data_IF_789556696161
#
_entry.id   IF_789556696161
#
_cell.length_a   1.000
_cell.length_b   1.000
_cell.length_c   1.000
_cell.angle_alpha   90.00
_cell.angle_beta   90.00
_cell.angle_gamma   90.00
#
_symmetry.space_group_name_H-M   'P 1'
#
loop_
_entity.id
_entity.type
_entity.pdbx_description
1 polymer ?
#
# COMPACT_ATOMS: atom_id res chain seq x y z
N UNK A 1 68.74 11.28 8.97
CA UNK A 1 67.73 10.84 8.51
C UNK A 1 67.31 9.83 8.99
N UNK A 2 66.04 10.32 9.46
CA UNK A 2 65.59 8.66 10.32
C UNK A 2 63.99 8.39 8.77
N UNK A 3 64.53 6.96 8.54
CA UNK A 3 63.67 6.16 7.80
C UNK A 3 62.13 6.08 8.33
N UNK A 4 61.25 6.78 7.81
CA UNK A 4 59.99 6.11 8.75
C UNK A 4 59.40 4.98 7.90
N UNK A 5 59.45 4.28 9.10
CA UNK A 5 58.78 2.66 8.62
C UNK A 5 57.31 2.92 8.23
N UNK A 6 57.28 1.87 7.10
CA UNK A 6 56.07 1.75 6.07
C UNK A 6 54.52 1.09 6.79
N UNK A 7 53.81 1.97 7.48
CA UNK A 7 52.96 0.91 8.03
C UNK A 7 52.75 -0.34 7.34
N UNK A 8 52.31 -1.87 8.21
CA UNK A 8 52.09 -2.66 7.63
C UNK A 8 50.77 -2.87 7.34
N UNK A 9 50.77 -3.35 6.13
CA UNK A 9 48.80 -3.09 5.22
C UNK A 9 47.98 -4.00 6.28
N UNK A 10 48.47 -5.02 7.15
CA UNK A 10 47.72 -5.94 7.96
C UNK A 10 47.15 -4.88 9.10
N UNK A 11 48.05 -3.74 9.85
CA UNK A 11 47.67 -2.84 10.48
C UNK A 11 46.53 -1.90 10.29
N UNK A 12 46.68 -1.62 8.63
CA UNK A 12 45.81 -0.58 8.38
C UNK A 12 44.47 -1.25 7.97
N UNK A 13 44.17 -2.75 7.92
CA UNK A 13 42.99 -3.53 7.74
C UNK A 13 42.23 -3.86 9.06
N UNK A 14 42.95 -4.43 10.10
CA UNK A 14 42.79 -4.37 11.67
C UNK A 14 42.20 -2.68 11.88
N UNK A 15 43.00 -1.71 11.85
CA UNK A 15 42.18 -0.50 12.26
C UNK A 15 41.34 0.19 11.74
N UNK A 16 40.49 -0.46 10.37
CA UNK A 16 39.68 0.20 9.91
C UNK A 16 38.56 -0.06 10.42
N UNK A 17 37.56 1.12 10.70
CA UNK A 17 36.47 1.08 11.83
C UNK A 17 35.52 0.01 11.34
N UNK A 18 35.25 -0.98 11.84
CA UNK A 18 34.20 -1.86 11.83
C UNK A 18 32.82 -1.25 11.38
N UNK A 19 32.83 -0.60 10.17
CA UNK A 19 31.32 0.22 9.98
C UNK A 19 30.01 -0.53 10.15
N UNK A 20 29.63 -0.28 11.48
CA UNK A 20 28.41 -1.07 12.36
C UNK A 20 27.23 -0.58 11.35
N UNK A 21 26.29 -1.79 11.04
CA UNK A 21 25.19 -1.38 10.51
C UNK A 21 24.53 -0.40 11.16
N UNK A 22 23.44 0.87 10.50
CA UNK A 22 22.84 1.76 11.16
C UNK A 22 21.60 0.48 11.71
N UNK A 23 21.04 0.56 13.28
CA UNK A 23 20.45 -0.09 13.58
C UNK A 23 19.02 0.00 12.76
N UNK A 24 17.93 -1.35 12.95
CA UNK A 24 16.67 -1.42 12.85
C UNK A 24 16.05 -0.06 13.05
N UNK A 25 15.16 0.45 11.84
CA UNK A 25 13.71 1.31 12.37
C UNK A 25 13.14 0.67 13.47
N UNK A 26 12.75 1.90 14.42
CA UNK A 26 11.35 1.11 15.70
C UNK A 26 10.22 1.15 15.50
N UNK A 27 9.62 0.14 16.28
CA UNK A 27 8.67 -0.60 16.12
C UNK A 27 7.35 1.27 15.74
N UNK A 28 7.82 1.39 16.49
CA UNK A 28 6.57 3.24 16.25
C UNK A 28 6.58 4.21 14.91
N UNK A 29 8.27 3.74 15.04
CA UNK A 29 8.31 4.77 13.06
C UNK A 29 7.78 3.32 11.88
N UNK A 30 7.77 2.37 11.92
CA UNK A 30 7.33 1.16 10.97
C UNK A 30 6.00 1.87 11.55
N UNK A 31 5.16 1.40 12.35
CA UNK A 31 3.56 1.89 12.48
C UNK A 31 3.23 3.27 11.64
N UNK A 32 4.10 4.24 12.31
CA UNK A 32 3.53 5.60 11.87
C UNK A 32 3.81 6.18 9.82
N UNK A 33 5.05 5.56 9.98
CA UNK A 33 5.49 5.31 8.07
C UNK A 33 4.17 4.39 7.79
N UNK A 34 3.57 3.17 7.91
CA UNK A 34 2.74 2.84 7.46
C UNK A 34 1.03 3.02 7.43
N UNK A 35 0.85 4.12 8.94
CA UNK A 35 -0.22 5.18 8.96
C UNK A 35 -0.60 5.70 7.93
N UNK A 36 0.32 6.36 7.75
CA UNK A 36 0.75 7.59 6.65
C UNK A 36 0.57 7.32 5.24
N UNK A 37 1.35 6.03 4.74
CA UNK A 37 1.10 5.58 3.40
C UNK A 37 -0.35 5.17 3.18
N UNK A 38 -0.80 4.16 4.66
CA UNK A 38 -2.48 3.95 4.39
C UNK A 38 -3.80 5.14 3.94
N UNK A 39 -3.06 6.57 4.83
CA UNK A 39 -4.06 7.92 4.63
C UNK A 39 -3.29 8.19 3.45
N UNK A 40 -2.20 8.27 3.00
CA UNK A 40 -2.00 8.85 1.80
C UNK A 40 -3.04 7.87 0.29
N UNK A 41 -2.66 6.89 0.41
CA UNK A 41 -3.39 6.09 -0.43
C UNK A 41 -4.79 6.00 -0.83
N UNK A 42 -5.54 6.24 0.63
CA UNK A 42 -6.73 6.29 0.97
C UNK A 42 -6.97 7.40 0.30
N UNK A 43 -6.30 8.84 0.34
CA UNK A 43 -7.16 9.81 0.61
C UNK A 43 -6.46 10.06 -1.05
N UNK A 44 -5.91 9.44 -2.02
CA UNK A 44 -5.54 9.75 -3.23
C UNK A 44 -6.51 8.38 -4.16
N UNK A 45 -7.10 7.73 -3.80
CA UNK A 45 -8.13 6.84 -4.16
C UNK A 45 -9.63 7.11 -4.10
N UNK A 46 -10.19 8.00 -2.82
CA UNK A 46 -10.90 8.68 -2.95
C UNK A 46 -10.97 10.17 -3.67
N UNK A 47 -10.18 10.96 -3.40
CA UNK A 47 -9.73 12.19 -4.97
C UNK A 47 -9.99 11.64 -6.14
N UNK A 48 -9.48 10.58 -6.73
CA UNK A 48 -9.57 10.11 -7.93
C UNK A 48 -10.67 9.34 -8.25
N UNK A 49 -11.47 8.89 -7.17
CA UNK A 49 -13.01 8.63 -7.59
C UNK A 49 -13.84 9.41 -7.55
N UNK A 50 -13.85 10.51 -6.57
CA UNK A 50 -14.58 11.91 -6.78
C UNK A 50 -14.11 12.68 -8.25
N UNK A 51 -13.22 12.92 -8.73
CA UNK A 51 -13.19 13.54 -9.74
C UNK A 51 -13.44 12.93 -11.26
N UNK A 52 -13.28 11.53 -10.92
CA UNK A 52 -14.27 10.65 -12.48
C UNK A 52 -14.81 10.64 -12.16
N UNK A 53 -16.16 10.41 -11.01
CA UNK A 53 -17.49 11.04 -11.10
C UNK A 53 -18.25 12.48 -11.79
N UNK A 54 -17.12 13.64 -11.47
CA UNK A 54 -17.42 14.99 -11.80
C UNK A 54 -17.28 14.69 -13.19
N UNK A 55 -15.93 14.26 -13.89
CA UNK A 55 -15.67 14.63 -15.56
C UNK A 55 -15.38 13.16 -16.05
N UNK A 56 -16.18 12.00 -15.51
CA UNK A 56 -16.50 10.90 -16.30
C UNK A 56 -17.88 10.44 -17.22
N UNK A 57 -18.00 10.22 -18.24
CA UNK A 57 -19.65 9.49 -18.60
C UNK A 57 -19.46 7.99 -18.21
N UNK A 58 -20.06 7.72 -17.47
CA UNK A 58 -20.43 6.62 -17.27
C UNK A 58 -20.72 5.67 -18.31
N UNK A 59 -19.83 4.13 -17.95
CA UNK A 59 -19.93 3.55 -19.69
C UNK A 59 -19.05 3.94 -20.72
N UNK A 60 -18.93 4.95 -21.15
CA UNK A 60 -18.13 5.48 -22.32
C UNK A 60 -16.49 6.08 -21.88
N UNK A 61 -15.98 5.33 -22.61
CA UNK A 61 -14.61 5.29 -22.53
C UNK A 61 -13.99 6.27 -23.38
N UNK A 62 -13.07 7.21 -22.62
CA UNK A 62 -12.49 8.66 -23.12
C UNK A 62 -10.89 8.13 -23.03
N UNK A 63 -10.47 8.66 -24.21
CA UNK A 63 -8.98 8.35 -24.12
C UNK A 63 -8.26 9.52 -22.76
N UNK A 64 -6.51 8.67 -21.98
CA UNK A 64 -6.12 9.80 -21.31
C UNK A 64 -4.84 9.65 -22.34
N UNK A 65 -3.53 9.15 -22.33
CA UNK A 65 -2.49 9.20 -23.05
C UNK A 65 -1.90 8.14 -23.62
N UNK A 66 -1.65 7.60 -25.02
CA UNK A 66 -1.45 6.89 -25.42
C UNK A 66 -2.25 5.82 -25.76
N UNK A 67 -1.75 4.45 -25.40
CA UNK A 67 -2.51 3.64 -24.90
C UNK A 67 -3.44 3.51 -23.91
N UNK A 68 -3.10 4.46 -23.09
CA UNK A 68 -4.22 4.49 -21.53
C UNK A 68 -5.32 5.13 -21.80
N UNK A 69 -6.47 4.41 -21.55
CA UNK A 69 -8.14 4.96 -21.47
C UNK A 69 -8.62 4.92 -20.19
N UNK A 70 -9.42 5.66 -19.70
CA UNK A 70 -10.10 5.89 -18.73
C UNK A 70 -11.80 5.29 -18.81
N UNK A 71 -12.47 4.55 -18.12
CA UNK A 71 -13.74 4.05 -18.06
C UNK A 71 -13.72 4.28 -16.46
N UNK A 72 -15.36 5.11 -16.57
CA UNK A 72 -15.84 5.08 -15.54
C UNK A 72 -17.10 3.88 -15.35
N UNK A 73 -16.55 3.18 -14.80
CA UNK A 73 -17.37 1.63 -14.65
C UNK A 73 -17.63 1.34 -12.62
N UNK A 74 -18.99 1.06 -12.64
CA UNK A 74 -19.19 0.69 -11.07
C UNK A 74 -19.36 -0.68 -10.91
N UNK A 75 -18.31 -1.25 -10.33
CA UNK A 75 -18.26 -2.79 -9.80
C UNK A 75 -18.81 -3.13 -8.48
N UNK A 76 -19.94 -4.12 -8.79
CA UNK A 76 -21.07 -4.74 -7.72
C UNK A 76 -19.85 -5.87 -7.15
N UNK A 77 -18.35 -5.75 -6.76
CA UNK A 77 -17.48 -6.55 -6.48
C UNK A 77 -17.60 -8.09 -7.54
N UNK A 78 -18.01 -8.38 -8.19
CA UNK A 78 -17.77 -9.13 -9.15
C UNK A 78 -16.02 -9.13 -9.49
N UNK A 79 -15.19 -10.42 -9.92
CA UNK A 79 -14.18 -10.16 -11.03
C UNK A 79 -14.61 -11.28 -11.74
N UNK A 80 -14.61 -11.40 -12.90
CA UNK A 80 -14.65 -12.48 -14.08
C UNK A 80 -15.60 -13.44 -14.04
N UNK A 81 -17.14 -12.38 -13.63
CA UNK A 81 -18.28 -12.65 -13.28
C UNK A 81 -18.17 -13.48 -11.65
N UNK A 82 -16.89 -14.08 -11.31
CA UNK A 82 -16.91 -14.73 -10.04
C UNK A 82 -17.47 -13.47 -9.08
N UNK A 83 -18.93 -14.05 -8.23
CA UNK A 83 -19.15 -13.48 -6.89
C UNK A 83 -20.44 -12.35 -7.69
N UNK A 84 -20.73 -12.39 -8.90
CA UNK A 84 -21.69 -11.28 -9.17
C UNK A 84 -23.15 -11.60 -7.52
N UNK A 85 -23.71 -10.66 -7.15
CA UNK A 85 -24.66 -10.26 -5.98
C UNK A 85 -23.95 -10.77 -4.78
N UNK A 86 -22.53 -11.26 -4.78
CA UNK A 86 -21.87 -11.71 -2.82
C UNK A 86 -20.97 -9.98 -2.72
N UNK A 87 -21.55 -8.93 -2.58
CA UNK A 87 -21.12 -8.01 -2.57
C UNK A 87 -20.41 -8.06 -0.91
N UNK A 88 -21.95 -8.29 0.01
CA UNK A 88 -21.48 -8.19 1.27
C UNK A 88 -20.21 -9.66 1.73
N UNK A 89 -20.28 -10.75 1.28
CA UNK A 89 -19.47 -11.94 1.01
C UNK A 89 -18.07 -11.39 1.23
N UNK A 90 -17.31 -10.61 -0.17
CA UNK A 90 -16.70 -10.11 -1.07
C UNK A 90 -15.80 -9.17 0.06
N UNK A 91 -17.04 -8.71 0.79
CA UNK A 91 -16.59 -6.97 1.82
C UNK A 91 -16.32 -7.62 2.84
N UNK A 92 -16.57 -9.12 3.32
CA UNK A 92 -16.35 -9.48 4.97
C UNK A 92 -15.11 -9.89 4.87
N UNK A 93 -14.32 -11.09 3.50
CA UNK A 93 -13.71 -11.20 2.86
C UNK A 93 -12.35 -10.60 2.84
N UNK A 94 -12.69 -9.42 2.14
CA UNK A 94 -11.48 -7.98 2.21
C UNK A 94 -11.39 -7.88 3.78
N UNK A 95 -12.39 -7.75 4.42
CA UNK A 95 -12.13 -7.36 6.09
C UNK A 95 -10.78 -8.07 6.81
N UNK A 96 -11.58 -9.85 6.45
CA UNK A 96 -10.42 -10.94 7.03
C UNK A 96 -8.95 -10.64 6.55
N UNK A 97 -9.14 -10.83 5.28
CA UNK A 97 -7.77 -10.28 4.19
C UNK A 97 -6.87 -9.63 5.12
N UNK A 98 -7.70 -7.92 5.57
CA UNK A 98 -6.82 -6.80 6.34
C UNK A 98 -6.52 -7.47 7.46
N UNK A 99 -7.22 -7.50 8.20
CA UNK A 99 -6.56 -8.03 9.51
C UNK A 99 -5.48 -9.56 9.32
N UNK A 100 -5.70 -9.73 8.90
CA UNK A 100 -4.58 -11.43 8.22
C UNK A 100 -3.46 -10.26 7.94
N UNK A 101 -3.09 -9.50 7.30
CA UNK A 101 -2.31 -8.61 6.98
C UNK A 101 -1.84 -7.96 7.60
N UNK A 102 -2.60 -7.50 8.33
CA UNK A 102 -2.16 -6.20 9.31
C UNK A 102 -0.85 -7.07 10.53
N UNK A 103 -1.95 -8.33 11.12
CA UNK A 103 -1.36 -9.54 11.94
C UNK A 103 -0.15 -9.78 11.49
N UNK A 104 0.07 -10.70 10.35
CA UNK A 104 1.38 -11.07 9.42
C UNK A 104 2.60 -9.35 9.95
N UNK A 105 1.96 -8.70 9.30
CA UNK A 105 2.95 -7.56 9.39
C UNK A 105 3.80 -6.83 10.62
N UNK A 106 3.29 -7.77 11.80
CA UNK A 106 3.94 -7.47 13.03
C UNK A 106 5.68 -8.20 12.78
N UNK A 107 5.61 -9.25 12.47
CA UNK A 107 6.49 -9.62 12.10
C UNK A 107 8.15 -8.97 11.33
N UNK A 108 7.56 -8.13 10.22
CA UNK A 108 8.67 -7.42 9.59
C UNK A 108 9.25 -6.45 10.31
N UNK A 109 10.25 -6.28 9.75
CA UNK A 109 11.33 -5.00 10.64
C UNK A 109 11.86 -3.87 9.81
N UNK A 110 11.22 -4.27 8.73
CA UNK A 110 11.85 -2.54 7.70
C UNK A 110 10.85 -1.81 7.42
N UNK A 111 11.48 -0.72 6.99
CA UNK A 111 10.55 0.57 6.44
C UNK A 111 9.51 0.16 5.24
N UNK A 112 10.27 -0.61 4.09
CA UNK A 112 10.23 -0.75 3.26
C UNK A 112 8.86 -2.53 3.19
N UNK A 113 8.64 -3.21 4.09
CA UNK A 113 7.88 -3.99 4.51
C UNK A 113 6.61 -3.11 5.35
N UNK A 114 7.11 -1.69 5.89
CA UNK A 114 5.66 -0.99 6.36
C UNK A 114 5.17 -0.62 5.33
N UNK A 115 5.69 0.54 4.19
CA UNK A 115 5.51 0.91 2.98
C UNK A 115 4.30 -0.24 2.33
N UNK A 116 4.85 -1.16 1.71
CA UNK A 116 4.32 -2.12 1.13
C UNK A 116 2.52 -2.74 1.66
N UNK A 117 2.92 -3.36 3.01
CA UNK A 117 1.85 -3.07 3.86
C UNK A 117 0.80 -2.15 3.70
N UNK A 118 0.99 -0.38 4.29
CA UNK A 118 0.68 0.32 3.81
C UNK A 118 0.23 0.54 2.54
N UNK A 119 0.39 0.21 1.30
CA UNK A 119 0.05 0.15 0.28
C UNK A 119 -1.16 -0.59 0.15
N UNK A 120 -1.11 -1.92 0.31
CA UNK A 120 -2.27 -2.91 0.32
C UNK A 120 -3.56 -2.83 1.19
N UNK A 121 -2.86 -2.07 2.98
CA UNK A 121 -4.16 -2.11 3.35
C UNK A 121 -4.79 -0.58 2.67
N UNK A 122 -4.04 0.50 2.66
CA UNK A 122 -4.90 1.91 1.74
C UNK A 122 -5.62 1.19 1.28
N UNK A 123 -5.31 0.65 0.35
CA UNK A 123 -5.85 0.11 -1.27
C UNK A 123 -7.50 -0.65 -0.73
N UNK A 124 -7.07 -1.95 -0.52
CA UNK A 124 -8.24 -2.26 0.83
C UNK A 124 -9.53 -1.51 1.61
N UNK A 125 -9.38 -0.57 2.09
CA UNK A 125 -9.46 -0.07 2.92
C UNK A 125 -10.51 1.08 1.94
N UNK A 126 -9.35 1.58 1.23
CA UNK A 126 -10.74 2.61 -0.06
C UNK A 126 -11.51 1.75 -0.54
N UNK A 127 -11.55 0.59 -1.42
CA UNK A 127 -12.22 -0.40 -1.74
C UNK A 127 -13.35 -1.11 -0.42
N UNK A 128 -13.24 -1.17 0.20
CA UNK A 128 -14.44 -1.41 1.30
C UNK A 128 -15.15 -0.18 1.95
N UNK A 129 -14.44 0.88 2.36
CA UNK A 129 -15.48 2.43 2.52
C UNK A 129 -16.18 2.44 1.07
N UNK A 130 -15.91 2.35 -0.08
CA UNK A 130 -16.91 2.66 -1.55
C UNK A 130 -17.66 1.27 -0.98
N UNK A 131 -17.94 0.23 -0.73
CA UNK A 131 -19.56 -0.43 -0.76
C UNK A 131 -20.08 -0.64 1.08
N UNK A 132 -19.37 0.71 1.20
CA UNK A 132 -20.52 0.86 2.86
C UNK A 132 -20.82 2.16 2.16
N UNK A 133 -20.32 3.11 2.00
CA UNK A 133 -20.73 4.52 1.48
C UNK A 133 -21.52 4.30 0.12
N UNK A 134 -21.37 3.34 -0.78
CA UNK A 134 -22.50 2.83 -1.85
C UNK A 134 -23.35 1.69 -1.90
N UNK A 135 -23.70 1.88 -0.22
CA UNK A 135 -24.86 0.66 -0.23
C UNK A 135 -26.22 1.20 -0.47
N UNK A 136 -27.14 0.84 -1.31
CA UNK A 136 -28.03 1.24 -1.57
C UNK A 136 -29.66 0.06 -1.31
N UNK A 137 -28.90 -0.87 -1.13
CA UNK A 137 -29.84 -2.32 -0.76
C UNK A 137 -29.80 -3.04 0.64
N UNK A 138 -28.37 -3.04 0.80
CA UNK A 138 -28.04 -3.58 2.52
C UNK A 138 -26.69 -3.02 2.98
N UNK A 139 -26.43 -3.63 3.99
CA UNK A 139 -25.06 -3.39 4.56
C UNK A 139 -23.53 -3.94 3.43
N UNK A 140 -22.60 -3.04 3.23
CA UNK A 140 -21.84 -3.84 1.95
C UNK A 140 -22.28 -4.57 0.33
N UNK A 141 -23.33 -3.88 0.28
CA UNK A 141 -24.21 -4.24 -0.93
C UNK A 141 -23.43 -3.50 -2.67
N UNK A 142 -22.53 -2.60 -2.39
CA UNK A 142 -21.85 -1.86 -3.85
C UNK A 142 -20.64 -2.17 -3.44
#
# INVERSE_FOLDING_TARGET
MAVAEEPDLEDIVDEAPEVEAPPPPSMAARVVVGALVVGVVFAVDRLTKLWALDNLEPGVTEDLLGPLKLLLAFNDGSAFSLGSGSGPVIAVLAMVIVVVVVWAGRHYRTLTAAVIQGLVVGGAVGNLADRVLRAESGWFSG
#
